data_IF_779435433935
#
_entry.id   IF_779435433935
#
_cell.length_a   1.000
_cell.length_b   1.000
_cell.length_c   1.000
_cell.angle_alpha   90.00
_cell.angle_beta   90.00
_cell.angle_gamma   90.00
#
_symmetry.space_group_name_H-M   'P 1'
#
loop_
_entity.id
_entity.type
_entity.pdbx_description
1 polymer ?
#
# COMPACT_ATOMS: atom_id res chain seq x y z
N UNK A 1 -19.59 -10.85 70.39
CA UNK A 1 -19.98 -10.19 68.73
C UNK A 1 -19.22 -9.00 68.64
N UNK A 2 -18.69 -8.70 67.80
CA UNK A 2 -18.53 -7.62 66.48
C UNK A 2 -18.17 -5.93 66.83
N UNK A 3 -17.70 -5.31 65.88
CA UNK A 3 -17.30 -5.54 64.63
C UNK A 3 -16.16 -4.73 64.54
N UNK A 4 -14.74 -4.53 64.32
CA UNK A 4 -13.79 -3.83 63.74
C UNK A 4 -14.37 -3.26 62.54
N UNK A 5 -14.65 -2.08 62.33
CA UNK A 5 -14.65 -1.04 60.77
C UNK A 5 -13.38 -0.54 60.94
N UNK A 6 -12.82 -1.30 59.94
CA UNK A 6 -11.31 -1.09 59.13
C UNK A 6 -12.14 -0.25 57.80
N UNK A 7 -11.49 1.06 57.53
CA UNK A 7 -12.11 2.42 56.55
C UNK A 7 -11.22 1.66 55.47
N UNK A 8 -12.17 0.91 54.26
CA UNK A 8 -11.32 0.80 52.91
C UNK A 8 -10.55 2.19 52.61
N UNK A 9 -9.56 2.50 52.05
CA UNK A 9 -8.99 3.38 51.42
C UNK A 9 -8.92 2.31 49.86
N UNK A 10 -9.95 2.16 49.18
CA UNK A 10 -9.73 2.08 47.72
C UNK A 10 -9.09 2.60 47.08
N UNK A 11 -7.91 2.25 46.69
CA UNK A 11 -6.72 2.75 45.70
C UNK A 11 -7.23 2.35 44.55
N UNK A 12 -7.20 3.99 43.27
CA UNK A 12 -8.07 4.23 42.59
C UNK A 12 -6.73 3.23 41.70
N UNK A 13 -6.87 2.26 41.10
CA UNK A 13 -5.77 1.29 39.95
C UNK A 13 -6.15 2.25 38.85
N UNK A 14 -4.86 2.98 37.82
CA UNK A 14 -4.65 3.86 36.87
C UNK A 14 -5.12 2.95 36.16
N UNK A 15 -5.88 3.57 35.19
CA UNK A 15 -6.86 3.26 34.18
C UNK A 15 -5.22 3.40 33.27
N UNK A 16 -4.73 2.19 32.62
CA UNK A 16 -4.44 2.61 31.86
C UNK A 16 -5.20 2.59 30.41
N UNK A 17 -4.97 3.43 29.61
CA UNK A 17 -4.95 3.72 28.01
C UNK A 17 -4.23 2.57 27.64
N UNK A 18 -5.18 1.46 26.97
CA UNK A 18 -4.69 0.62 26.46
C UNK A 18 -4.86 1.25 24.98
N UNK A 19 -3.50 2.01 24.63
CA UNK A 19 -3.15 2.33 23.60
C UNK A 19 -3.41 1.09 22.34
N UNK A 20 -4.29 1.50 21.51
CA UNK A 20 -4.50 0.39 20.00
C UNK A 20 -3.44 0.15 19.97
N UNK A 21 -2.94 -1.24 19.80
CA UNK A 21 -1.96 -1.56 18.77
C UNK A 21 -1.97 -1.84 17.56
N UNK A 22 -1.49 -0.99 16.91
CA UNK A 22 -1.55 -0.54 15.63
C UNK A 22 -0.74 -1.83 15.02
N UNK A 23 -1.29 -2.49 13.75
CA UNK A 23 -0.69 -3.68 13.13
C UNK A 23 -0.52 -3.84 11.35
N UNK A 24 0.45 -3.95 11.07
CA UNK A 24 1.04 -4.26 10.25
C UNK A 24 0.84 -5.38 9.34
N UNK A 25 -0.43 -5.66 8.50
CA UNK A 25 -0.49 -6.71 7.92
C UNK A 25 0.01 -6.76 6.52
N UNK A 26 0.81 -8.22 6.16
CA UNK A 26 2.20 -8.45 5.46
C UNK A 26 1.31 -9.43 4.35
N UNK A 27 1.09 -9.51 3.27
CA UNK A 27 0.86 -10.63 2.35
C UNK A 27 2.40 -10.58 1.76
N UNK A 28 2.65 -11.80 1.67
CA UNK A 28 3.73 -12.22 1.87
C UNK A 28 3.78 -13.67 0.73
N UNK A 29 4.75 -14.25 -0.37
CA UNK A 29 5.00 -14.96 -1.61
C UNK A 29 6.07 -15.83 -1.03
N UNK A 30 5.59 -16.80 0.15
CA UNK A 30 6.68 -17.64 0.87
C UNK A 30 5.49 -19.14 1.16
N UNK A 31 4.60 -19.37 0.72
CA UNK A 31 3.87 -20.70 0.71
C UNK A 31 3.74 -20.98 -0.31
N UNK A 32 4.23 -22.36 -1.07
CA UNK A 32 4.14 -23.41 -1.52
C UNK A 32 2.74 -23.47 -2.47
N UNK A 33 1.90 -23.26 -2.07
CA UNK A 33 0.69 -22.48 -2.66
C UNK A 33 -0.16 -21.59 -3.01
N UNK A 34 0.94 -20.37 -3.06
CA UNK A 34 0.39 -19.12 -2.94
C UNK A 34 1.02 -18.22 -1.86
N UNK A 35 0.55 -17.41 -1.70
CA UNK A 35 0.61 -16.27 -0.33
C UNK A 35 0.11 -16.28 1.42
N UNK A 36 0.68 -16.08 1.76
CA UNK A 36 0.76 -15.95 3.31
C UNK A 36 0.21 -14.45 3.30
N UNK A 37 -0.83 -14.43 4.78
CA UNK A 37 -0.82 -13.16 5.25
C UNK A 37 -0.05 -13.06 6.84
N UNK A 38 0.54 -12.28 7.06
CA UNK A 38 1.20 -11.87 8.44
C UNK A 38 0.84 -10.99 9.27
N UNK A 39 0.80 -10.82 10.21
CA UNK A 39 -0.11 -9.82 11.30
C UNK A 39 1.40 -9.45 11.82
N UNK A 40 2.02 -8.16 12.59
CA UNK A 40 2.54 -7.79 13.03
C UNK A 40 2.85 -6.46 13.78
N UNK A 41 2.86 -6.73 15.04
CA UNK A 41 3.04 -5.18 15.86
C UNK A 41 4.18 -4.65 15.44
N UNK A 42 3.20 -3.07 14.98
CA UNK A 42 3.90 -1.93 14.80
C UNK A 42 5.01 -1.37 16.06
N UNK A 43 4.17 -1.78 17.43
CA UNK A 43 4.94 -1.05 18.33
C UNK A 43 6.50 -1.58 18.74
N UNK A 44 6.46 -2.62 18.20
CA UNK A 44 7.80 -3.46 18.48
C UNK A 44 8.47 -3.38 17.28
N UNK A 45 8.60 -2.29 16.34
CA UNK A 45 9.20 -1.57 15.87
C UNK A 45 10.54 -0.80 16.22
N UNK A 46 9.79 0.07 17.18
CA UNK A 46 10.20 0.94 18.19
C UNK A 46 11.22 1.20 18.66
N UNK A 47 12.27 -0.32 18.55
CA UNK A 47 13.22 -0.39 19.46
C UNK A 47 14.30 0.62 18.35
N UNK A 48 15.32 2.19 18.91
CA UNK A 48 16.29 2.47 18.65
C UNK A 48 17.13 1.77 18.21
N UNK A 49 17.46 0.76 18.52
CA UNK A 49 18.20 -0.89 17.38
C UNK A 49 17.95 -0.57 15.83
N UNK A 50 19.18 0.42 15.38
CA UNK A 50 20.20 0.17 14.30
C UNK A 50 19.89 -1.15 13.49
N UNK A 51 19.28 -0.89 12.27
CA UNK A 51 19.74 -1.82 11.34
C UNK A 51 19.59 -3.47 11.21
N UNK A 52 19.02 -3.62 11.97
CA UNK A 52 18.83 -5.55 11.68
C UNK A 52 17.44 -6.00 10.84
N UNK A 53 17.51 -6.39 9.63
CA UNK A 53 16.98 -6.88 8.86
C UNK A 53 16.12 -7.84 10.07
N UNK A 54 14.95 -7.57 10.42
CA UNK A 54 14.14 -9.50 11.08
C UNK A 54 13.03 -9.68 10.14
N UNK A 55 13.76 -11.20 10.12
CA UNK A 55 13.03 -12.11 9.44
C UNK A 55 11.38 -12.16 9.97
N UNK A 56 10.09 -12.34 9.15
CA UNK A 56 8.93 -12.59 9.75
C UNK A 56 8.88 -13.79 10.19
N UNK A 57 9.09 -13.89 11.55
CA UNK A 57 8.75 -15.06 12.26
C UNK A 57 7.61 -15.82 12.56
N UNK A 58 6.45 -14.77 12.77
CA UNK A 58 5.46 -15.29 13.70
C UNK A 58 4.57 -15.78 12.30
N UNK A 59 3.61 -17.36 12.35
CA UNK A 59 2.96 -17.59 12.11
C UNK A 59 1.91 -17.01 11.09
N UNK A 60 1.61 -17.54 9.81
CA UNK A 60 0.65 -16.54 9.26
C UNK A 60 -1.13 -17.18 9.38
N UNK A 61 -1.27 -15.69 9.46
CA UNK A 61 -2.41 -15.74 10.54
C UNK A 61 -3.94 -15.85 9.04
N UNK A 62 -4.11 -16.30 8.11
CA UNK A 62 -4.40 -16.47 6.92
C UNK A 62 -3.58 -17.03 5.29
N UNK A 63 -4.53 -17.48 4.56
CA UNK A 63 -3.17 -18.20 3.51
C UNK A 63 -4.46 -17.64 2.37
N UNK A 64 -3.96 -17.52 1.11
CA UNK A 64 -4.71 -17.21 -0.29
C UNK A 64 -3.80 -18.22 -1.14
N UNK A 65 -4.53 -19.12 -1.64
CA UNK A 65 -3.93 -20.29 -2.82
C UNK A 65 -3.83 -19.43 -3.93
N UNK A 66 -2.64 -19.00 -4.53
CA UNK A 66 -3.21 -18.26 -5.88
C UNK A 66 -1.44 -18.81 -6.91
N UNK A 67 -1.21 -18.68 -7.74
CA UNK A 67 0.15 -19.30 -8.94
C UNK A 67 1.18 -17.99 -8.15
N UNK A 68 2.32 -18.04 -8.37
CA UNK A 68 3.46 -17.55 -7.63
C UNK A 68 4.23 -16.64 -9.06
N UNK A 69 3.19 -16.01 -9.72
CA UNK A 69 3.72 -15.18 -10.98
C UNK A 69 3.21 -13.96 -11.37
N UNK A 70 2.01 -13.83 -10.60
CA UNK A 70 0.48 -12.57 -9.85
C UNK A 70 0.97 -11.50 -9.36
N UNK A 71 1.73 -11.06 -8.72
CA UNK A 71 1.53 -10.58 -8.01
C UNK A 71 0.97 -9.38 -7.69
N UNK A 72 0.73 -8.64 -8.98
CA UNK A 72 -0.38 -7.58 -9.37
C UNK A 72 -1.80 -7.98 -8.87
N UNK A 73 -2.02 -9.21 -8.35
CA UNK A 73 -3.04 -9.57 -8.66
C UNK A 73 -3.87 -8.99 -6.95
N UNK A 74 -3.25 -8.30 -6.35
CA UNK A 74 -3.22 -8.06 -4.81
C UNK A 74 -3.16 -6.23 -4.68
N UNK A 75 -4.48 -5.90 -3.64
CA UNK A 75 -4.78 -4.64 -3.77
C UNK A 75 -4.84 -4.65 -2.41
N UNK A 76 -4.49 -3.81 -1.80
CA UNK A 76 -5.50 -3.19 -0.55
C UNK A 76 -6.59 -1.84 -0.94
N UNK A 77 -7.86 -1.74 -0.31
CA UNK A 77 -8.86 -0.95 -0.50
C UNK A 77 -9.25 -1.12 1.21
N UNK A 78 -9.38 0.48 1.73
CA UNK A 78 -10.18 0.66 3.38
C UNK A 78 -9.38 -0.90 4.22
N UNK A 79 -9.75 -1.63 4.92
CA UNK A 79 -9.12 -2.43 5.65
C UNK A 79 -9.05 -3.93 5.14
N UNK A 80 -9.17 -4.38 3.71
CA UNK A 80 -9.66 -5.35 3.14
C UNK A 80 -8.48 -5.60 2.40
N UNK A 81 -7.60 -6.40 2.24
CA UNK A 81 -6.68 -7.46 1.19
C UNK A 81 -7.36 -8.24 -0.05
N UNK A 82 -7.61 -7.67 -1.10
CA UNK A 82 -7.89 -8.21 -2.44
C UNK A 82 -7.10 -9.16 -3.33
N UNK A 83 -7.91 -10.28 -3.35
CA UNK A 83 -7.20 -11.44 -4.14
C UNK A 83 -7.67 -11.38 -5.49
N UNK A 84 -7.09 -10.52 -6.63
CA UNK A 84 -7.73 -10.69 -8.00
C UNK A 84 -7.01 -11.72 -9.04
N UNK A 85 -7.12 -12.63 -8.70
CA UNK A 85 -6.44 -13.94 -9.31
C UNK A 85 -7.12 -13.91 -10.82
N UNK A 86 -6.45 -14.73 -11.86
CA UNK A 86 -7.06 -14.58 -12.77
C UNK A 86 -8.54 -15.89 -13.09
N UNK A 87 -9.19 -15.34 -14.30
CA UNK A 87 -10.43 -16.63 -14.21
C UNK A 87 -10.68 -17.70 -13.88
N UNK A 88 -9.74 -18.23 -14.40
CA UNK A 88 -8.96 -20.10 -14.19
C UNK A 88 -9.19 -19.96 -12.93
N UNK A 89 -9.02 -19.42 -12.15
CA UNK A 89 -8.56 -19.72 -10.29
C UNK A 89 -9.19 -19.36 -9.64
N UNK A 90 -10.25 -18.96 -9.79
CA UNK A 90 -11.35 -18.17 -8.70
C UNK A 90 -13.09 -18.01 -8.91
N UNK A 91 -14.34 -18.42 -8.70
CA UNK A 91 -15.30 -18.30 -9.14
C UNK A 91 -15.41 -16.33 -8.16
N UNK A 92 -15.11 -15.74 -7.43
CA UNK A 92 -14.96 -14.83 -7.03
C UNK A 92 -13.92 -14.54 -6.60
N UNK A 93 -13.50 -12.79 -5.65
CA UNK A 93 -12.73 -12.28 -5.14
C UNK A 93 -12.12 -12.71 -4.06
N UNK A 94 -10.95 -13.38 -3.58
CA UNK A 94 -11.22 -13.73 -2.00
C UNK A 94 -10.83 -12.44 -1.50
N UNK A 95 -11.24 -11.42 0.00
CA UNK A 95 -10.73 -10.06 -0.04
C UNK A 95 -10.40 -10.58 1.77
N UNK A 96 -9.71 -10.75 2.92
CA UNK A 96 -9.31 -10.99 3.86
C UNK A 96 -9.47 -9.12 4.38
N UNK A 97 -10.23 -9.19 5.34
CA UNK A 97 -10.32 -7.96 5.86
C UNK A 97 -9.51 -8.15 8.06
N UNK A 98 -8.46 -6.90 7.27
CA UNK A 98 -7.83 -7.10 8.46
C UNK A 98 -8.11 -6.34 10.04
N UNK A 99 -9.07 -6.11 9.68
CA UNK A 99 -10.11 -5.28 10.95
C UNK A 99 -10.59 -6.30 11.73
N UNK A 100 -11.05 -6.90 11.32
CA UNK A 100 -12.61 -8.20 11.42
C UNK A 100 -11.65 -9.96 11.79
N UNK A 101 -10.18 -9.42 10.82
CA UNK A 101 -10.12 -10.84 10.44
C UNK A 101 -10.90 -11.61 9.41
N UNK A 102 -11.94 -11.40 9.06
CA UNK A 102 -13.00 -12.70 8.00
C UNK A 102 -12.39 -12.45 6.63
N UNK A 103 -12.56 -13.54 6.13
CA UNK A 103 -12.69 -13.74 4.69
C UNK A 103 -13.93 -13.88 3.98
N UNK A 104 -14.32 -12.67 3.27
CA UNK A 104 -15.11 -12.64 2.52
C UNK A 104 -15.00 -12.82 0.77
N UNK A 105 -15.80 -13.22 0.04
CA UNK A 105 -16.01 -13.40 -1.24
C UNK A 105 -16.39 -12.65 -2.26
N UNK A 106 -15.62 -11.32 -2.79
CA UNK A 106 -15.83 -9.94 -3.28
C UNK A 106 -16.69 -10.46 -4.75
N UNK A 107 -17.79 -9.65 -5.12
CA UNK A 107 -17.76 -9.79 -6.79
C UNK A 107 -16.40 -9.56 -7.63
N UNK A 108 -17.12 -9.95 -8.75
CA UNK A 108 -15.77 -10.00 -9.82
C UNK A 108 -15.81 -8.64 -10.75
N UNK A 109 -15.03 -7.60 -11.14
CA UNK A 109 -15.16 -6.68 -12.27
C UNK A 109 -15.67 -7.10 -13.52
N UNK A 110 -16.39 -6.80 -14.45
CA UNK A 110 -16.97 -7.39 -15.53
C UNK A 110 -15.60 -7.51 -16.16
N UNK A 111 -15.05 -7.19 -16.56
CA UNK A 111 -13.42 -7.89 -17.13
C UNK A 111 -12.80 -8.33 -16.60
N UNK A 112 -12.31 -9.51 -16.50
CA UNK A 112 -10.95 -10.08 -15.96
C UNK A 112 -9.91 -10.39 -16.78
N UNK A 113 -9.02 -9.23 -16.58
CA UNK A 113 -7.41 -9.56 -16.90
C UNK A 113 -6.95 -10.74 -17.04
N UNK A 114 -7.34 -11.50 -17.77
CA UNK A 114 -6.59 -12.85 -17.70
C UNK A 114 -5.20 -12.56 -18.89
N UNK A 115 -4.77 -11.75 -19.51
CA UNK A 115 -3.59 -11.71 -20.36
C UNK A 115 -2.98 -10.45 -20.16
N UNK A 116 -4.06 -9.50 -19.82
CA UNK A 116 -3.24 -7.59 -19.41
C UNK A 116 -2.82 -7.68 -17.76
N UNK A 117 -1.78 -6.48 -17.82
CA UNK A 117 -1.35 -6.11 -16.27
C UNK A 117 -2.32 -5.63 -16.10
N UNK A 118 -3.27 -5.27 -15.20
CA UNK A 118 -4.16 -4.54 -14.47
C UNK A 118 -3.31 -3.45 -13.98
N UNK A 119 -4.06 -2.23 -13.88
CA UNK A 119 -3.86 -1.11 -12.04
C UNK A 119 -4.79 -0.89 -11.77
N UNK A 120 -4.95 -1.95 -10.24
CA UNK A 120 -5.28 -1.43 -9.21
C UNK A 120 -4.92 -0.45 -8.40
N UNK A 121 -6.36 0.24 -7.64
CA UNK A 121 -5.55 1.48 -7.04
C UNK A 121 -6.55 2.02 -6.05
N UNK A 122 -6.62 1.97 -4.75
CA UNK A 122 -7.41 2.71 -3.74
C UNK A 122 -7.30 4.08 -4.20
N UNK A 123 -8.28 4.81 -4.50
CA UNK A 123 -8.32 6.28 -4.55
C UNK A 123 -10.07 6.78 -4.96
N UNK A 124 -10.03 8.47 -3.93
CA UNK A 124 -11.11 9.15 -3.58
C UNK A 124 -12.37 8.32 -3.41
N UNK A 125 -11.95 7.35 -2.47
CA UNK A 125 -12.99 6.14 -1.16
C UNK A 125 -13.17 4.99 -2.69
N UNK A 126 -12.74 4.82 -3.31
CA UNK A 126 -12.95 3.82 -4.34
C UNK A 126 -11.74 2.97 -4.46
N UNK A 127 -12.07 2.03 -4.63
CA UNK A 127 -10.82 0.77 -5.38
C UNK A 127 -11.11 0.42 -7.41
N UNK A 128 -10.27 1.15 -7.66
CA UNK A 128 -10.25 1.58 -9.12
C UNK A 128 -9.33 0.03 -9.77
N UNK A 129 -9.99 -0.26 -11.12
CA UNK A 129 -9.61 -1.08 -12.33
C UNK A 129 -9.11 -0.01 -13.20
N UNK A 130 -8.29 -0.31 -13.84
CA UNK A 130 -7.66 0.15 -14.99
C UNK A 130 -7.28 -0.81 -15.45
N UNK A 131 -7.62 -0.54 -16.95
CA UNK A 131 -7.38 -1.64 -18.09
C UNK A 131 -7.24 -0.27 -19.19
N UNK A 132 -6.60 -1.30 -20.54
CA UNK A 132 -6.35 -0.08 -21.77
C UNK A 132 -7.45 0.57 -22.32
N UNK A 133 -8.47 -0.10 -22.21
CA UNK A 133 -9.79 0.15 -22.95
C UNK A 133 -10.90 0.60 -21.75
N UNK A 134 -10.90 0.08 -20.50
CA UNK A 134 -12.02 0.11 -19.33
C UNK A 134 -11.37 0.43 -18.25
N UNK A 135 -12.03 1.01 -17.40
CA UNK A 135 -12.25 1.87 -16.29
C UNK A 135 -13.57 1.19 -15.76
N UNK A 136 -13.22 0.30 -14.13
CA UNK A 136 -13.95 0.27 -13.46
C UNK A 136 -13.70 0.14 -11.95
N UNK A 137 -14.96 0.66 -11.02
CA UNK A 137 -14.70 0.76 -9.78
C UNK A 137 -15.54 -0.13 -9.32
N UNK A 138 -14.74 -0.14 -7.51
CA UNK A 138 -15.47 -0.64 -6.48
C UNK A 138 -16.09 0.33 -5.62
N UNK A 139 -17.28 0.95 -5.19
CA UNK A 139 -17.25 1.68 -3.84
C UNK A 139 -17.46 0.97 -3.11
N UNK A 140 -17.51 1.49 -1.42
CA UNK A 140 -18.07 0.82 -0.11
C UNK A 140 -19.03 0.02 -0.51
N UNK A 141 -19.30 -1.02 0.55
CA UNK A 141 -20.71 -1.78 0.01
C UNK A 141 -22.11 -1.38 1.02
N UNK A 142 -23.04 -1.28 0.13
CA UNK A 142 -24.76 -0.90 0.53
C UNK A 142 -24.86 -0.72 1.86
N UNK A 143 -25.02 0.13 2.86
CA UNK A 143 -26.30 -0.19 3.75
C UNK A 143 -26.57 -2.31 3.97
N UNK A 144 -26.58 -2.20 5.10
CA UNK A 144 -26.68 -3.85 5.61
C UNK A 144 -28.68 -3.82 4.89
N UNK A 145 -29.35 -2.81 5.09
CA UNK A 145 -30.76 -2.94 4.79
C UNK A 145 -30.96 -1.93 2.97
N UNK A 146 -29.92 -2.51 2.49
CA UNK A 146 -30.24 -2.22 0.70
C UNK A 146 -30.13 -3.59 -0.10
N UNK A 147 -31.40 -3.81 -0.68
CA UNK A 147 -31.72 -4.65 -1.67
C UNK A 147 -30.58 -4.74 -3.08
N UNK A 148 -29.79 -3.93 -2.91
CA UNK A 148 -28.69 -3.22 -4.34
C UNK A 148 -27.43 -4.08 -4.04
N UNK A 149 -27.41 -5.36 -4.56
CA UNK A 149 -25.78 -5.85 -4.82
C UNK A 149 -24.83 -4.88 -4.23
N UNK A 150 -24.10 -5.35 -3.92
CA UNK A 150 -22.23 -4.74 -3.91
C UNK A 150 -22.03 -5.26 -4.96
N UNK A 151 -21.66 -4.25 -5.72
CA UNK A 151 -20.87 -4.99 -7.27
C UNK A 151 -20.09 -3.78 -8.03
N UNK A 152 -19.44 -4.02 -8.70
CA UNK A 152 -18.25 -2.99 -9.89
C UNK A 152 -18.99 -2.16 -11.04
N UNK A 153 -18.86 -1.35 -10.87
CA UNK A 153 -19.18 -0.21 -11.82
C UNK A 153 -18.36 0.33 -12.33
N UNK A 154 -18.54 -0.49 -13.98
CA UNK A 154 -18.11 0.15 -15.23
C UNK A 154 -18.31 1.68 -15.35
N UNK A 155 -17.40 2.74 -15.67
CA UNK A 155 -17.30 3.88 -16.20
C UNK A 155 -17.76 3.61 -18.07
N UNK A 156 -19.03 4.08 -17.77
CA UNK A 156 -19.45 4.59 -19.50
C UNK A 156 -18.84 5.63 -19.78
N UNK A 157 -18.05 5.34 -21.07
CA UNK A 157 -17.77 6.05 -22.36
C UNK A 157 -16.20 6.56 -21.56
N UNK A 158 -15.63 5.55 -20.85
CA UNK A 158 -14.42 6.07 -20.33
C UNK A 158 -13.24 5.93 -21.75
N UNK A 159 -12.20 7.03 -21.56
CA UNK A 159 -11.43 7.60 -22.97
C UNK A 159 -10.54 6.12 -22.17
N UNK A 160 -9.78 5.81 -23.64
CA UNK A 160 -8.55 4.98 -23.18
C UNK A 160 -7.90 5.39 -22.34
N UNK A 161 -6.74 4.80 -21.70
CA UNK A 161 -5.86 5.08 -20.58
C UNK A 161 -5.01 6.01 -21.78
N UNK A 162 -4.58 7.00 -21.53
CA UNK A 162 -3.21 8.05 -21.66
C UNK A 162 -1.86 7.44 -22.09
N UNK A 163 -1.65 6.18 -21.76
CA UNK A 163 -0.54 5.75 -21.49
C UNK A 163 -0.86 3.77 -21.55
N UNK A 164 0.58 3.01 -22.06
CA UNK A 164 0.52 1.85 -21.82
C UNK A 164 0.59 1.43 -20.09
N UNK A 165 -0.40 0.48 -19.85
CA UNK A 165 -0.18 0.15 -18.29
C UNK A 165 0.93 -0.48 -18.19
N UNK A 166 1.61 -1.82 -19.14
CA UNK A 166 2.70 -1.96 -18.77
C UNK A 166 3.99 -0.92 -18.62
N UNK A 167 3.85 0.13 -18.93
CA UNK A 167 5.26 1.11 -18.46
C UNK A 167 4.40 2.23 -18.01
N UNK A 168 3.76 1.68 -16.52
CA UNK A 168 3.61 2.63 -15.36
C UNK A 168 4.99 1.83 -14.23
N UNK A 169 5.82 3.08 -14.60
CA UNK A 169 6.98 3.00 -13.82
C UNK A 169 6.58 3.05 -11.34
N UNK A 170 5.86 4.43 -11.34
CA UNK A 170 5.49 4.75 -10.06
C UNK A 170 4.16 5.49 -10.47
N UNK A 171 2.94 5.59 -8.96
CA UNK A 171 2.39 6.15 -8.35
C UNK A 171 2.04 7.05 -7.26
N UNK A 172 0.82 8.00 -6.94
CA UNK A 172 1.15 8.12 -5.58
C UNK A 172 -0.42 8.93 -5.27
N UNK A 173 -0.59 8.58 -4.62
CA UNK A 173 -2.15 9.37 -4.23
C UNK A 173 -2.08 11.35 -3.46
N UNK A 174 -2.62 11.95 -4.53
CA UNK A 174 -2.35 13.28 -3.91
C UNK A 174 -3.41 13.59 -2.51
N UNK A 175 -2.57 13.88 -1.64
CA UNK A 175 -2.96 14.61 -0.49
C UNK A 175 -4.59 14.77 -0.26
N UNK A 176 -5.09 15.43 -0.96
CA UNK A 176 -6.48 15.73 -1.02
C UNK A 176 -7.43 14.33 -1.51
N UNK A 177 -6.87 12.78 -1.14
CA UNK A 177 -7.70 11.64 -1.11
C UNK A 177 -8.12 11.59 -2.51
N UNK A 178 -8.13 12.61 -3.66
CA UNK A 178 -9.02 12.52 -4.84
C UNK A 178 -8.11 12.28 -6.21
N UNK A 179 -7.17 12.88 -5.76
CA UNK A 179 -6.18 12.74 -7.42
C UNK A 179 -5.50 11.76 -7.49
N UNK A 180 -5.03 11.05 -8.24
CA UNK A 180 -3.42 9.97 -8.49
C UNK A 180 -2.90 10.74 -9.67
N UNK A 181 -1.48 10.30 -9.22
CA UNK A 181 -0.43 10.86 -9.69
C UNK A 181 -0.41 9.60 -10.53
N UNK A 182 0.05 9.49 -11.78
CA UNK A 182 0.42 8.04 -12.50
C UNK A 182 2.40 8.70 -13.58
N UNK A 183 3.31 7.96 -13.42
CA UNK A 183 4.09 8.24 -14.65
C UNK A 183 4.47 6.87 -15.17
N UNK A 184 4.23 6.81 -16.77
CA UNK A 184 4.15 5.71 -17.51
C UNK A 184 4.84 6.14 -18.94
N UNK A 185 5.90 5.54 -19.48
CA UNK A 185 6.42 5.61 -20.89
C UNK A 185 6.96 6.86 -21.37
N UNK A 186 7.29 7.81 -19.77
CA UNK A 186 8.40 8.74 -19.90
C UNK A 186 7.38 9.98 -19.39
N UNK A 187 6.26 9.84 -19.49
CA UNK A 187 5.20 11.36 -19.07
C UNK A 187 4.49 11.01 -17.77
N UNK A 188 3.96 12.16 -17.07
CA UNK A 188 3.09 12.05 -15.50
C UNK A 188 1.98 12.32 -16.28
N UNK A 189 0.95 11.28 -15.73
CA UNK A 189 -0.69 11.86 -15.77
C UNK A 189 -0.89 12.09 -14.25
N UNK A 190 -2.16 12.52 -14.29
CA UNK A 190 -3.34 12.94 -13.30
C UNK A 190 -4.56 12.05 -13.47
N UNK A 191 -5.09 11.14 -12.76
CA UNK A 191 -6.66 10.74 -12.52
C UNK A 191 -7.62 11.49 -11.40
N UNK A 192 -8.84 12.25 -11.89
CA UNK A 192 -9.47 13.08 -10.93
C UNK A 192 -10.92 11.76 -10.25
N UNK A 193 -10.39 11.04 -9.16
CA UNK A 193 -11.34 10.09 -8.85
C UNK A 193 -13.28 10.55 -8.28
N UNK A 194 -13.51 11.72 -8.57
CA UNK A 194 -14.65 12.19 -9.01
C UNK A 194 -15.52 12.35 -10.52
N UNK A 195 -14.28 13.00 -11.05
CA UNK A 195 -14.58 13.29 -12.57
C UNK A 195 -14.34 12.16 -13.30
N UNK A 196 -13.80 11.46 -12.56
CA UNK A 196 -13.32 10.36 -14.09
C UNK A 196 -12.32 10.12 -15.09
N UNK A 197 -11.58 11.83 -14.66
CA UNK A 197 -11.12 11.81 -15.82
C UNK A 197 -9.37 11.63 -15.91
N UNK A 198 -8.84 11.43 -17.21
CA UNK A 198 -7.16 11.44 -16.71
C UNK A 198 -6.83 12.64 -17.23
N UNK A 199 -5.82 13.16 -17.31
CA UNK A 199 -5.22 14.65 -17.56
C UNK A 199 -3.59 14.63 -17.72
N UNK A 200 -3.05 14.95 -18.71
CA UNK A 200 -1.77 14.38 -18.63
C UNK A 200 -0.81 15.66 -18.21
N UNK A 201 0.16 15.32 -17.42
CA UNK A 201 0.69 16.63 -16.59
C UNK A 201 2.26 17.12 -17.15
N UNK A 202 2.40 16.49 -18.10
CA UNK A 202 3.62 16.81 -18.90
C UNK A 202 4.81 15.75 -19.06
N UNK A 203 5.69 15.39 -20.16
CA UNK A 203 7.17 14.79 -20.42
C UNK A 203 7.72 14.78 -19.59
N UNK A 204 7.77 14.29 -18.39
CA UNK A 204 8.24 14.16 -17.07
C UNK A 204 8.60 12.94 -16.47
N UNK A 205 8.84 12.27 -15.83
CA UNK A 205 8.63 10.98 -14.80
C UNK A 205 8.73 11.56 -12.93
N UNK A 206 8.19 11.13 -12.14
CA UNK A 206 8.19 11.00 -10.81
C UNK A 206 9.39 10.40 -10.36
N UNK A 207 9.91 10.38 -9.56
CA UNK A 207 11.34 10.28 -9.09
C UNK A 207 11.44 8.46 -8.32
N UNK A 208 10.30 8.68 -8.41
CA UNK A 208 9.86 7.37 -7.16
C UNK A 208 10.16 5.60 -8.08
N UNK A 209 9.88 4.40 -7.30
CA UNK A 209 10.33 2.56 -8.19
C UNK A 209 8.60 2.35 -7.37
N UNK A 210 7.81 2.45 -7.91
CA UNK A 210 6.66 2.13 -7.08
C UNK A 210 5.68 3.12 -6.26
N UNK A 211 5.01 2.93 -5.59
CA UNK A 211 4.08 3.52 -5.07
C UNK A 211 4.94 4.67 -4.36
N UNK A 212 4.74 5.81 -4.13
CA UNK A 212 5.23 6.92 -3.23
C UNK A 212 3.76 7.22 -2.32
N UNK A 213 4.07 7.49 -1.13
CA UNK A 213 3.12 8.18 -0.37
C UNK A 213 3.73 9.48 0.63
N UNK A 214 2.32 10.53 0.64
CA UNK A 214 2.40 11.46 1.39
C UNK A 214 2.86 11.67 2.94
N UNK A 215 3.59 12.54 3.21
CA UNK A 215 4.45 12.43 4.21
C UNK A 215 3.70 13.53 4.68
N UNK A 216 3.06 14.21 5.67
CA UNK A 216 2.67 15.26 6.06
C UNK A 216 3.12 16.35 7.06
N UNK A 217 4.32 15.68 7.62
CA UNK A 217 5.19 16.32 8.66
C UNK A 217 6.40 16.99 7.61
N UNK A 218 6.77 16.20 6.27
CA UNK A 218 7.65 16.81 5.29
C UNK A 218 7.07 17.77 4.32
N UNK A 219 5.58 17.80 3.86
CA UNK A 219 4.82 17.93 2.96
C UNK A 219 5.31 17.43 1.52
N UNK A 220 5.61 16.44 1.68
CA UNK A 220 6.37 15.76 0.32
C UNK A 220 5.61 14.33 0.12
N UNK A 221 5.80 13.90 -1.11
CA UNK A 221 5.55 12.17 -1.60
C UNK A 221 7.27 11.64 -1.14
N UNK A 222 7.34 10.75 -0.48
CA UNK A 222 8.08 9.91 0.21
C UNK A 222 7.97 8.66 -0.88
N UNK A 223 9.17 7.98 -1.54
CA UNK A 223 8.94 6.77 -1.85
C UNK A 223 10.78 6.13 -2.49
N UNK A 224 10.77 4.93 -2.93
CA UNK A 224 12.16 4.38 -3.77
C UNK A 224 12.41 5.18 -4.63
N UNK A 225 13.48 5.32 -4.98
CA UNK A 225 14.34 6.04 -5.68
C UNK A 225 14.22 5.34 -7.40
N UNK A 226 13.62 5.52 -8.32
CA UNK A 226 13.70 5.15 -9.64
C UNK A 226 14.79 5.44 -10.28
N UNK A 227 15.60 6.11 -9.91
CA UNK A 227 16.56 6.27 -10.85
C UNK A 227 17.62 4.85 -10.85
N UNK A 228 17.98 4.20 -11.57
CA UNK A 228 18.66 2.94 -11.98
C UNK A 228 19.95 2.75 -11.07
N UNK A 229 20.86 3.93 -11.16
CA UNK A 229 21.90 4.44 -10.69
C UNK A 229 21.91 4.26 -9.05
N UNK A 230 20.43 5.09 -8.08
CA UNK A 230 20.37 5.18 -6.95
C UNK A 230 19.74 4.17 -6.36
N UNK A 231 19.79 2.93 -6.86
CA UNK A 231 18.33 2.18 -6.46
C UNK A 231 19.15 1.65 -5.03
N UNK A 232 18.26 1.71 -4.36
CA UNK A 232 18.00 1.09 -3.04
C UNK A 232 17.93 2.51 -1.91
N UNK A 233 17.69 3.95 -2.43
CA UNK A 233 17.78 4.74 -1.62
C UNK A 233 15.85 5.38 -1.89
N UNK A 234 15.93 5.85 -0.87
CA UNK A 234 14.74 6.36 -0.47
C UNK A 234 14.88 8.23 -1.51
N UNK A 235 13.80 9.04 -2.34
CA UNK A 235 13.78 9.91 -2.80
C UNK A 235 12.23 10.77 -2.16
N UNK A 236 12.77 11.68 -2.00
CA UNK A 236 10.97 12.89 -2.14
C UNK A 236 10.76 13.83 -2.73
N UNK A 237 9.80 14.16 -2.92
CA UNK A 237 9.56 15.72 -3.98
C UNK A 237 8.42 16.22 -3.25
N UNK A 238 8.15 17.99 -3.21
CA UNK A 238 7.51 18.78 -3.18
C UNK A 238 5.85 18.14 -3.78
N UNK A 239 4.58 18.26 -2.91
CA UNK A 239 3.34 17.90 -3.80
C UNK A 239 2.90 19.54 -4.02
N UNK A 240 2.54 19.55 -4.95
CA UNK A 240 1.90 20.79 -5.96
C UNK A 240 0.34 20.13 -6.43
N UNK A 241 -0.42 21.04 -6.62
CA UNK A 241 -1.22 21.01 -7.25
C UNK A 241 -1.60 21.13 -8.82
N UNK A 242 -0.50 21.45 -9.70
CA UNK A 242 -0.94 22.11 -10.29
C UNK A 242 0.46 21.57 -11.43
N UNK A 243 1.81 20.55 -10.79
CA UNK A 243 2.81 20.15 -11.39
C UNK A 243 3.15 21.20 -12.96
N UNK A 244 2.88 22.30 -12.74
CA UNK A 244 3.45 22.72 -14.33
C UNK A 244 5.04 22.35 -14.77
N UNK A 245 5.53 21.92 -14.06
CA UNK A 245 7.23 21.56 -14.23
C UNK A 245 7.25 20.21 -13.35
N UNK A 246 8.67 19.62 -13.84
CA UNK A 246 9.28 18.48 -12.77
C UNK A 246 9.27 18.81 -11.58
N UNK A 247 8.99 17.99 -10.45
CA UNK A 247 9.14 18.07 -8.90
C UNK A 247 10.96 18.24 -8.79
N UNK A 248 10.98 18.57 -7.76
CA UNK A 248 12.64 18.70 -7.86
C UNK A 248 12.23 17.87 -6.25
N UNK A 249 13.45 16.96 -6.70
CA UNK A 249 13.06 15.74 -5.68
C UNK A 249 14.54 15.58 -4.92
N UNK A 250 14.76 15.52 -3.42
CA UNK A 250 15.48 15.08 -2.55
C UNK A 250 15.54 13.88 -2.74
N UNK A 251 16.87 13.36 -2.70
CA UNK A 251 17.72 11.76 -2.19
C UNK A 251 18.07 11.66 -0.99
N UNK A 252 17.47 11.09 -0.65
CA UNK A 252 18.20 10.26 0.73
C UNK A 252 19.49 10.19 0.70
N UNK A 253 20.53 10.20 1.90
CA UNK A 253 21.88 9.75 1.55
C UNK A 253 22.26 7.83 2.26
N UNK A 254 21.26 7.63 2.44
CA UNK A 254 20.87 5.94 3.03
C UNK A 254 21.21 5.33 2.13
N UNK A 255 21.95 4.31 1.71
CA UNK A 255 21.03 3.20 0.71
C UNK A 255 20.74 2.08 1.68
N UNK A 256 19.30 1.81 1.65
CA UNK A 256 18.24 0.89 2.21
C UNK A 256 18.92 -0.39 2.32
N UNK A 257 18.83 -0.78 0.38
CA UNK A 257 19.10 -2.57 -0.25
C UNK A 257 19.96 -2.36 -1.21
N UNK A 258 20.49 -3.13 -1.45
CA UNK A 258 21.15 -3.76 -2.40
C UNK A 258 20.70 -4.01 -3.59
N UNK A 259 19.95 -3.64 -5.02
CA UNK A 259 19.26 -4.19 -5.67
C UNK A 259 20.09 -5.28 -6.56
N UNK A 260 21.33 -4.84 -6.14
CA UNK A 260 22.32 -5.69 -7.01
C UNK A 260 22.53 -7.54 -6.59
N UNK A 261 22.48 -7.35 -5.62
CA UNK A 261 22.41 -8.27 -4.75
C UNK A 261 21.94 -9.80 -5.26
N UNK A 262 22.66 -10.85 -5.52
CA UNK A 262 22.21 -11.70 -5.92
C UNK A 262 20.76 -12.23 -6.13
N UNK A 263 20.10 -12.22 -4.56
CA UNK A 263 19.37 -13.29 -3.77
C UNK A 263 18.07 -11.94 -3.80
N UNK A 264 18.08 -10.60 -4.11
CA UNK A 264 17.21 -9.33 -4.35
C UNK A 264 16.12 -10.00 -5.17
N UNK A 265 14.87 -9.62 -4.89
CA UNK A 265 13.73 -9.77 -5.29
C UNK A 265 12.61 -8.66 -6.04
N UNK A 266 12.98 -7.40 -5.23
CA UNK A 266 12.47 -6.36 -5.25
C UNK A 266 12.38 -5.81 -3.67
N UNK A 267 11.81 -4.61 -3.50
CA UNK A 267 11.72 -4.23 -2.43
C UNK A 267 10.00 -3.46 -2.56
N UNK A 268 9.47 -2.83 -1.15
CA UNK A 268 8.55 -1.97 -1.46
C UNK A 268 8.29 -1.33 0.07
N UNK A 269 8.16 0.17 -0.07
CA UNK A 269 7.98 0.93 0.83
C UNK A 269 6.52 0.97 1.30
N UNK A 270 5.88 0.76 3.03
CA UNK A 270 5.09 1.12 3.09
C UNK A 270 5.02 2.63 4.08
N UNK A 271 4.10 2.99 4.28
CA UNK A 271 3.93 4.36 5.17
C UNK A 271 2.68 3.63 6.28
N UNK A 272 3.53 3.90 7.59
CA UNK A 272 2.93 3.12 8.93
C UNK A 272 1.86 4.24 9.81
N UNK A 273 2.18 5.53 8.76
CA UNK A 273 2.18 6.92 9.71
C UNK A 273 2.67 7.67 11.03
N UNK A 274 2.82 8.65 11.12
CA UNK A 274 3.24 9.72 12.06
C UNK A 274 4.59 9.13 11.33
N UNK A 275 4.97 9.89 10.21
CA UNK A 275 6.20 10.01 9.41
C UNK A 275 7.15 8.82 9.80
N UNK A 276 6.65 7.60 9.93
CA UNK A 276 7.47 6.25 10.19
C UNK A 276 7.11 5.06 8.71
N UNK A 277 7.94 4.86 8.35
CA UNK A 277 7.83 3.25 7.36
C UNK A 277 8.55 1.91 7.65
N UNK A 278 8.08 1.63 6.46
CA UNK A 278 8.88 0.35 6.84
C UNK A 278 8.86 -0.43 4.97
N UNK A 279 10.72 -1.15 5.21
CA UNK A 279 10.52 -1.07 4.14
C UNK A 279 10.56 -2.78 4.42
N UNK A 280 9.65 -3.44 3.23
CA UNK A 280 9.90 -4.90 3.02
C UNK A 280 10.69 -4.99 1.87
N UNK A 281 11.49 -6.15 2.00
CA UNK A 281 12.68 -6.75 1.06
C UNK A 281 12.10 -8.09 0.96
N UNK A 282 11.97 -8.53 -0.67
CA UNK A 282 11.94 -10.20 -1.19
C UNK A 282 12.80 -10.46 -1.55
N UNK A 283 13.77 -11.65 -0.91
CA UNK A 283 15.06 -12.33 -1.10
C UNK A 283 14.52 -13.85 -1.66
N UNK A 284 14.90 -14.62 -2.26
CA UNK A 284 14.73 -15.96 -3.27
C UNK A 284 14.76 -17.03 -2.42
N UNK A 285 14.95 -16.87 -0.96
CA UNK A 285 14.63 -17.82 0.27
C UNK A 285 14.26 -17.02 1.77
N UNK A 286 13.95 -15.90 1.31
CA UNK A 286 13.53 -15.50 2.85
C UNK A 286 13.06 -14.16 2.56
N UNK A 287 11.94 -13.34 3.00
CA UNK A 287 11.31 -11.89 3.24
C UNK A 287 12.04 -11.68 4.29
N UNK A 288 13.12 -10.04 4.09
CA UNK A 288 13.79 -9.23 5.20
C UNK A 288 12.82 -8.29 4.79
N UNK A 289 12.52 -8.11 6.54
CA UNK A 289 12.00 -6.95 6.78
C UNK A 289 12.83 -5.61 7.80
N UNK A 290 13.31 -4.37 6.83
CA UNK A 290 13.74 -3.38 7.57
C UNK A 290 13.06 -2.39 7.85
N UNK A 291 12.90 -2.29 9.05
CA UNK A 291 12.11 -1.26 9.40
C UNK A 291 12.68 0.30 9.24
N UNK A 292 12.07 1.34 8.62
CA UNK A 292 12.94 2.65 8.84
C UNK A 292 12.13 3.81 8.72
N UNK A 293 12.86 4.83 9.52
CA UNK A 293 12.19 6.24 9.97
C UNK A 293 11.51 6.25 11.39
N UNK A 294 11.75 6.64 12.30
CA UNK A 294 10.98 7.43 13.23
C UNK A 294 11.37 8.51 12.87
N UNK A 295 10.04 9.84 13.25
CA UNK A 295 9.69 11.11 12.77
C UNK A 295 10.79 12.04 12.59
N UNK A 296 12.24 12.07 13.49
CA UNK A 296 13.77 12.12 13.93
C UNK A 296 14.18 12.48 12.58
N UNK A 297 14.18 10.98 12.26
CA UNK A 297 14.62 9.96 11.02
C UNK A 297 14.61 10.60 9.03
N UNK A 298 13.15 10.96 8.66
CA UNK A 298 12.96 10.85 7.87
C UNK A 298 13.37 12.83 7.25
N UNK A 299 13.29 13.69 8.48
CA UNK A 299 14.26 14.83 8.36
C UNK A 299 15.52 14.84 8.37
N UNK A 300 16.16 13.86 8.62
CA UNK A 300 17.28 13.70 8.63
C UNK A 300 17.91 13.00 7.17
N UNK A 301 16.97 12.24 7.03
CA UNK A 301 17.46 11.53 5.47
C UNK A 301 17.73 12.65 4.18
N UNK A 302 16.33 13.60 4.50
CA UNK A 302 16.31 14.36 3.33
C UNK A 302 16.65 15.48 3.56
N UNK A 303 18.38 16.00 4.47
CA UNK A 303 18.40 17.22 4.99
C UNK A 303 19.95 17.38 4.70
#
# INVERSE_FOLDING_TARGET
MSKRKRGDRASKRPVQHQQSKQHLHLLLDDWERGYSIHRLDVDAFDSDAVLSPKRVTEPPIARIESPHVRSWNFVSHGSKIFAMKPRESSPGVPAFDAHTLALTICPWPSCRADHVIPIFVSVGGKLFLFLEDRTEYLADPTPYDSDVPWSWTAVVDAPPLPFYNAQVSCYAVHPDGRTLFVSAGGGTFSFDADRLEWTHRGDWVLPFDGQAYFDPQLEAWVGLCGDRDKAGHLCSCNVTAEFTRPPYGKLCKDKLFDKKADLHRGAKLVYMGDSKFCLVESMFQSTRMTTWLTGAGAGACFA
#
